data_IF_797929669399
#
_entry.id   IF_797929669399
#
_cell.length_a   1.000
_cell.length_b   1.000
_cell.length_c   1.000
_cell.angle_alpha   90.00
_cell.angle_beta   90.00
_cell.angle_gamma   90.00
#
_symmetry.space_group_name_H-M   'P 1'
#
loop_
_entity.id
_entity.type
_entity.pdbx_description
1 polymer ?
#
# COMPACT_ATOMS: atom_id res chain seq x y z
N UNK A 1 30.48 -36.11 59.01
CA UNK A 1 29.53 -36.69 58.47
C UNK A 1 28.77 -35.99 58.32
N UNK A 2 27.97 -35.41 57.26
CA UNK A 2 27.37 -35.92 56.78
C UNK A 2 25.80 -36.75 56.76
N UNK A 3 24.76 -36.52 56.59
CA UNK A 3 23.67 -36.08 55.57
C UNK A 3 22.98 -35.63 55.67
N UNK A 4 22.71 -33.99 55.07
CA UNK A 4 21.27 -33.93 54.57
C UNK A 4 20.15 -34.35 54.27
N UNK A 5 18.79 -34.73 54.48
CA UNK A 5 17.72 -34.95 53.64
C UNK A 5 17.06 -34.04 53.60
N UNK A 6 17.13 -33.18 52.10
CA UNK A 6 16.08 -32.29 51.86
C UNK A 6 14.71 -32.98 51.76
N UNK A 7 13.54 -31.88 52.38
CA UNK A 7 12.53 -31.97 52.59
C UNK A 7 12.11 -30.53 51.51
N UNK A 8 11.68 -30.94 50.39
CA UNK A 8 11.37 -29.64 48.84
C UNK A 8 10.07 -29.33 49.67
N UNK A 9 9.84 -28.26 50.23
CA UNK A 9 8.92 -27.36 50.72
C UNK A 9 8.50 -26.81 49.39
N UNK A 10 7.45 -27.31 48.41
CA UNK A 10 6.66 -26.47 47.12
C UNK A 10 6.37 -25.42 47.37
N UNK A 11 7.31 -24.30 47.43
CA UNK A 11 6.93 -22.82 47.89
C UNK A 11 6.27 -22.40 46.36
N UNK A 12 5.15 -22.42 46.31
CA UNK A 12 4.16 -21.89 45.65
C UNK A 12 4.79 -20.26 45.36
N UNK A 13 5.58 -19.69 44.77
CA UNK A 13 6.23 -18.53 44.78
C UNK A 13 4.92 -17.58 43.94
N UNK A 14 4.54 -16.65 44.93
CA UNK A 14 3.62 -15.44 44.23
C UNK A 14 4.31 -14.63 43.70
N UNK A 15 4.23 -14.90 42.63
CA UNK A 15 5.16 -13.55 41.92
C UNK A 15 4.15 -12.37 41.71
N UNK A 16 3.97 -11.55 42.65
CA UNK A 16 3.85 -9.91 42.59
C UNK A 16 4.80 -9.07 42.07
N UNK A 17 5.00 -8.97 40.97
CA UNK A 17 5.88 -7.85 40.12
C UNK A 17 5.47 -7.03 39.29
N UNK A 18 5.72 -5.63 40.05
CA UNK A 18 4.85 -4.64 39.00
C UNK A 18 6.36 -4.31 38.51
N UNK A 19 5.70 -4.30 37.14
CA UNK A 19 6.90 -3.83 36.41
C UNK A 19 6.08 -2.66 35.23
N UNK A 20 6.55 -1.43 35.58
CA UNK A 20 6.56 -0.09 34.73
C UNK A 20 7.17 0.03 33.32
N UNK A 21 6.68 0.29 32.68
CA UNK A 21 7.31 0.49 31.26
C UNK A 21 6.00 1.76 31.12
N UNK A 22 6.39 3.12 31.52
CA UNK A 22 5.39 4.21 30.77
C UNK A 22 6.05 4.77 29.39
N UNK A 23 4.97 4.36 28.63
CA UNK A 23 5.34 5.65 27.78
C UNK A 23 4.09 5.30 26.71
N UNK A 24 3.20 6.32 26.34
CA UNK A 24 2.12 6.76 25.40
C UNK A 24 0.85 5.83 26.52
N UNK A 25 -0.27 6.89 26.17
CA UNK A 25 -1.82 6.81 26.46
C UNK A 25 -2.41 6.09 26.49
N UNK A 26 -2.37 4.41 25.55
CA UNK A 26 -3.37 3.67 25.82
C UNK A 26 -2.68 2.01 25.89
N UNK A 27 -1.24 1.85 26.53
CA UNK A 27 -0.57 0.79 26.51
C UNK A 27 -1.47 0.28 27.74
N UNK A 28 -1.29 -1.36 26.93
CA UNK A 28 -2.05 -2.40 28.12
C UNK A 28 -0.49 -3.22 28.57
N UNK A 29 -0.71 -2.89 30.25
CA UNK A 29 0.78 -3.90 30.57
C UNK A 29 -0.06 -5.08 30.71
N UNK A 30 1.09 -6.12 30.03
CA UNK A 30 0.87 -7.79 30.64
C UNK A 30 2.65 -7.43 31.36
N UNK A 31 2.49 -8.63 32.50
CA UNK A 31 3.95 -8.77 32.86
C UNK A 31 4.37 -9.39 32.11
N UNK A 32 6.32 -8.73 31.89
CA UNK A 32 7.52 -9.71 31.13
C UNK A 32 7.43 -10.98 31.42
N UNK A 33 7.14 -11.72 30.63
CA UNK A 33 8.10 -13.38 30.55
C UNK A 33 7.48 -14.49 30.12
N UNK A 34 5.85 -14.45 30.25
CA UNK A 34 5.10 -15.58 30.07
C UNK A 34 3.93 -15.42 29.01
N UNK A 35 3.64 -14.14 28.90
CA UNK A 35 2.51 -13.75 27.47
C UNK A 35 3.04 -12.64 26.80
N UNK A 36 2.63 -12.77 25.45
CA UNK A 36 3.08 -11.94 24.25
C UNK A 36 2.11 -10.95 24.17
N UNK A 37 2.49 -10.22 24.25
CA UNK A 37 1.31 -9.13 23.81
C UNK A 37 1.64 -8.63 21.96
N UNK A 38 0.67 -8.94 21.15
CA UNK A 38 1.09 -9.45 19.78
C UNK A 38 0.78 -7.82 19.21
N UNK A 39 -0.25 -7.41 19.45
CA UNK A 39 -0.83 -5.99 18.64
C UNK A 39 -2.13 -5.04 19.33
N UNK A 40 -1.78 -3.46 19.72
CA UNK A 40 -3.19 -3.41 19.74
C UNK A 40 -3.71 -2.78 18.20
N UNK A 41 -4.53 -2.67 17.71
CA UNK A 41 -5.05 -2.48 16.57
C UNK A 41 -6.28 -1.47 17.01
N UNK A 42 -6.52 -0.42 16.49
CA UNK A 42 -7.28 0.95 16.12
C UNK A 42 -8.12 0.64 14.98
N UNK A 43 -9.36 -0.09 14.83
CA UNK A 43 -10.31 -0.18 13.62
C UNK A 43 -11.27 0.58 13.91
N UNK A 44 -11.78 0.73 12.55
CA UNK A 44 -13.10 1.32 12.49
C UNK A 44 -14.72 0.54 12.71
N UNK A 45 -15.22 0.67 12.92
CA UNK A 45 -16.61 -0.39 13.58
C UNK A 45 -17.39 0.29 12.37
N UNK A 46 -18.41 -0.53 12.25
CA UNK A 46 -19.45 -0.22 10.64
C UNK A 46 -20.10 0.96 10.91
N UNK A 47 -20.33 1.60 12.42
CA UNK A 47 -20.80 2.89 12.49
C UNK A 47 -20.03 3.93 13.00
N UNK A 48 -18.33 3.74 12.48
CA UNK A 48 -17.62 4.85 12.56
C UNK A 48 -16.90 5.18 13.62
N UNK A 49 -17.18 4.50 14.56
CA UNK A 49 -16.40 4.48 16.07
C UNK A 49 -15.24 3.82 15.81
N UNK A 50 -14.26 3.73 16.45
CA UNK A 50 -12.82 3.39 16.81
C UNK A 50 -13.03 2.51 17.72
N UNK A 51 -13.03 1.29 17.67
CA UNK A 51 -12.50 -0.04 18.73
C UNK A 51 -11.28 -0.34 18.48
N UNK A 52 -10.39 -0.21 19.77
CA UNK A 52 -9.10 -0.41 20.15
C UNK A 52 -9.14 -1.94 20.41
N UNK A 53 -8.86 -2.92 19.44
CA UNK A 53 -8.97 -4.43 19.87
C UNK A 53 -6.84 -4.73 20.39
N UNK A 54 -6.88 -4.93 21.81
CA UNK A 54 -5.49 -5.87 21.59
C UNK A 54 -5.77 -7.69 21.89
N UNK A 55 -4.60 -7.71 21.21
CA UNK A 55 -4.18 -9.75 21.30
C UNK A 55 -2.89 -9.79 21.91
N UNK A 56 -3.06 -10.85 22.87
CA UNK A 56 -2.62 -11.39 23.66
C UNK A 56 -2.42 -13.17 23.51
N UNK A 57 -0.87 -13.31 23.00
CA UNK A 57 -0.78 -15.18 22.86
C UNK A 57 0.24 -15.53 24.11
N UNK A 58 -0.36 -16.30 24.41
CA UNK A 58 0.52 -17.95 25.47
C UNK A 58 1.58 -18.39 24.28
N UNK A 59 3.03 -18.61 24.05
CA UNK A 59 3.46 -19.13 23.59
C UNK A 59 3.97 -20.20 24.30
N UNK A 60 2.93 -20.71 25.51
CA UNK A 60 3.86 -21.69 26.83
C UNK A 60 3.00 -22.92 26.58
N UNK A 61 3.48 -23.90 26.75
CA UNK A 61 2.73 -25.18 27.18
C UNK A 61 1.63 -25.76 28.41
N UNK A 62 1.71 -24.21 29.08
CA UNK A 62 0.87 -24.21 30.37
C UNK A 62 -0.17 -22.85 30.41
N UNK A 63 -1.15 -22.84 31.11
CA UNK A 63 -1.98 -22.16 31.13
C UNK A 63 -1.41 -20.73 32.03
N UNK A 64 -1.61 -19.39 31.63
CA UNK A 64 -1.43 -18.67 32.46
C UNK A 64 -2.58 -17.22 32.94
N UNK A 65 -2.63 -17.35 34.19
CA UNK A 65 -3.51 -16.46 34.87
C UNK A 65 -3.14 -15.00 34.51
N UNK A 66 -4.13 -13.75 33.89
CA UNK A 66 -4.14 -12.66 33.68
C UNK A 66 -4.98 -12.56 34.87
N UNK A 67 -4.02 -11.55 36.15
CA UNK A 67 -4.80 -11.22 37.17
C UNK A 67 -5.38 -9.54 36.68
N UNK A 68 -4.64 -8.76 36.07
CA UNK A 68 -4.68 -7.65 36.45
C UNK A 68 -4.47 -7.07 35.30
N UNK A 69 -4.81 -5.97 34.67
CA UNK A 69 -4.50 -5.17 33.63
C UNK A 69 -4.73 -3.94 33.70
N UNK A 70 -4.05 -3.36 33.38
CA UNK A 70 -3.87 -1.74 33.03
C UNK A 70 -4.31 -1.15 31.93
N UNK A 71 -5.21 -0.41 31.77
CA UNK A 71 -5.59 0.00 30.11
C UNK A 71 -5.92 1.68 30.70
N UNK A 72 -5.14 2.72 29.81
CA UNK A 72 -5.44 4.36 30.21
C UNK A 72 -5.25 4.80 31.37
N UNK A 73 -3.87 4.42 32.05
CA UNK A 73 -3.30 4.18 33.31
C UNK A 73 -4.65 3.94 34.20
N UNK A 74 -5.02 3.19 34.18
CA UNK A 74 -6.56 2.41 35.12
C UNK A 74 -6.18 0.72 35.26
N UNK A 75 -5.44 0.22 36.30
CA UNK A 75 -5.59 -0.97 35.98
C UNK A 75 -6.82 -1.54 37.22
N UNK A 76 -7.25 -2.53 35.98
CA UNK A 76 -8.34 -3.14 36.09
C UNK A 76 -8.16 -5.20 36.69
N UNK A 77 -8.80 -5.81 37.18
CA UNK A 77 -8.60 -7.13 37.85
C UNK A 77 -9.74 -7.62 36.62
N UNK A 78 -9.15 -8.36 36.78
CA UNK A 78 -9.82 -9.44 35.12
C UNK A 78 -10.13 -10.98 35.53
N UNK A 79 -8.95 -11.49 36.15
CA UNK A 79 -9.08 -12.88 36.42
C UNK A 79 -8.82 -14.27 35.53
N UNK A 80 -8.22 -13.91 34.16
CA UNK A 80 -8.43 -14.44 32.90
C UNK A 80 -7.33 -15.36 32.98
N UNK A 81 -8.15 -16.92 32.54
CA UNK A 81 -6.96 -17.67 32.17
C UNK A 81 -6.89 -17.85 30.68
N UNK A 82 -5.65 -17.51 30.25
CA UNK A 82 -5.07 -17.98 29.05
C UNK A 82 -4.68 -19.44 28.33
N UNK A 83 -5.22 -20.01 27.37
CA UNK A 83 -4.83 -21.41 27.49
C UNK A 83 -3.52 -21.81 27.19
N UNK A 84 -2.68 -23.11 27.11
CA UNK A 84 -1.75 -22.87 26.01
C UNK A 84 -1.58 -22.61 25.23
N UNK A 85 -0.78 -21.77 23.96
CA UNK A 85 -0.72 -22.19 22.26
C UNK A 85 -2.06 -21.32 21.43
N UNK A 86 -2.56 -20.26 23.06
CA UNK A 86 -4.06 -19.86 22.62
C UNK A 86 -3.75 -18.06 21.88
N UNK A 87 -4.44 -17.31 21.14
CA UNK A 87 -4.80 -16.40 21.60
C UNK A 87 -6.08 -15.93 21.83
N UNK A 88 -5.92 -14.81 23.01
CA UNK A 88 -6.90 -14.42 23.80
C UNK A 88 -6.87 -12.66 22.77
N UNK A 89 -8.04 -12.42 23.26
CA UNK A 89 -8.67 -10.94 22.98
C UNK A 89 -9.44 -10.14 23.66
N UNK A 90 -9.27 -9.02 23.94
CA UNK A 90 -9.92 -8.05 24.93
C UNK A 90 -10.47 -6.59 23.62
N UNK A 91 -11.07 -5.52 23.68
CA UNK A 91 -11.18 -4.30 23.18
C UNK A 91 -11.87 -3.67 24.05
N UNK A 92 -11.96 -2.33 23.44
CA UNK A 92 -12.09 -1.00 23.96
C UNK A 92 -13.33 -0.32 22.86
N UNK A 93 -14.29 0.13 23.19
CA UNK A 93 -15.53 0.83 22.43
C UNK A 93 -16.27 1.94 23.12
N UNK A 94 -15.88 3.09 22.89
CA UNK A 94 -17.01 3.73 23.75
C UNK A 94 -16.56 3.84 25.08
N UNK A 95 -15.39 3.54 25.33
CA UNK A 95 -14.67 4.28 26.82
C UNK A 95 -15.76 2.62 27.79
N UNK A 96 -15.88 1.68 26.99
CA UNK A 96 -16.05 -0.14 27.01
C UNK A 96 -15.65 -1.12 27.11
N UNK A 97 -14.84 -1.77 28.16
CA UNK A 97 -13.70 -2.50 28.22
C UNK A 97 -14.58 -3.49 27.89
N UNK A 98 -14.41 -4.46 27.10
CA UNK A 98 -14.89 -5.62 27.05
C UNK A 98 -13.95 -7.09 26.79
N UNK A 99 -14.30 -8.06 27.72
CA UNK A 99 -13.09 -9.05 27.68
C UNK A 99 -13.42 -10.24 28.07
N UNK A 100 -13.22 -11.35 27.51
CA UNK A 100 -13.96 -12.87 27.21
C UNK A 100 -13.12 -13.45 28.26
N UNK A 101 -13.63 -13.93 29.31
CA UNK A 101 -12.93 -14.54 30.13
C UNK A 101 -11.98 -16.40 30.06
N UNK A 102 -13.03 -16.95 28.75
CA UNK A 102 -12.98 -18.21 28.26
C UNK A 102 -12.22 -17.68 27.20
N UNK A 103 -11.50 -18.68 26.04
CA UNK A 103 -10.84 -18.30 24.97
C UNK A 103 -11.67 -18.27 23.93
N UNK A 104 -11.74 -16.76 23.56
CA UNK A 104 -13.12 -16.19 22.56
C UNK A 104 -11.96 -14.75 21.32
N UNK A 105 -12.46 -14.73 20.10
CA UNK A 105 -11.68 -14.07 19.86
C UNK A 105 -13.12 -13.06 19.09
N UNK A 106 -12.81 -11.56 19.68
CA UNK A 106 -14.20 -10.54 19.32
C UNK A 106 -13.77 -10.20 18.12
N UNK A 107 -14.79 -10.44 17.36
CA UNK A 107 -15.05 -10.00 15.69
C UNK A 107 -15.70 -8.34 15.49
N UNK A 108 -14.28 -7.64 15.31
CA UNK A 108 -14.56 -6.59 15.57
C UNK A 108 -15.23 -5.80 14.10
N UNK A 109 -15.28 -6.54 13.44
CA UNK A 109 -16.42 -6.51 11.94
C UNK A 109 -17.73 -6.39 11.93
N UNK A 110 -18.10 -7.29 13.11
CA UNK A 110 -19.86 -7.40 13.73
C UNK A 110 -19.50 -6.45 15.20
N UNK A 111 -18.88 -6.14 15.89
CA UNK A 111 -18.52 -5.76 17.09
C UNK A 111 -18.98 -4.04 16.90
N UNK A 112 -19.78 -3.16 17.64
CA UNK A 112 -20.09 -1.84 17.53
C UNK A 112 -20.93 -1.29 18.51
N UNK A 113 -20.48 0.22 18.91
CA UNK A 113 -21.62 0.76 19.81
C UNK A 113 -22.48 1.73 19.61
N UNK A 114 -23.78 2.03 19.24
CA UNK A 114 -24.95 2.63 18.90
C UNK A 114 -24.94 4.01 19.70
N UNK A 115 -24.50 5.12 19.48
CA UNK A 115 -24.56 5.95 20.31
C UNK A 115 -26.20 6.59 20.62
N UNK A 116 -26.90 6.62 19.60
CA UNK A 116 -28.33 7.16 19.75
C UNK A 116 -29.01 5.98 20.47
N UNK A 117 -28.89 4.96 20.68
CA UNK A 117 -29.86 4.18 21.63
C UNK A 117 -28.94 3.19 22.95
N UNK A 118 -27.88 3.74 23.31
CA UNK A 118 -26.68 3.26 24.10
C UNK A 118 -26.52 2.02 24.16
N UNK A 119 -26.60 1.22 22.79
CA UNK A 119 -26.37 -0.21 22.74
C UNK A 119 -25.13 -0.47 22.00
N UNK A 120 -24.34 -1.01 23.06
CA UNK A 120 -22.93 -2.32 22.91
C UNK A 120 -23.93 -3.29 21.93
N UNK A 121 -23.44 -4.03 20.71
CA UNK A 121 -23.30 -5.11 20.43
C UNK A 121 -22.07 -5.27 20.14
N UNK A 122 -21.97 -6.42 20.60
CA UNK A 122 -20.46 -7.34 20.51
C UNK A 122 -21.07 -8.21 20.35
N UNK A 123 -19.58 -9.51 19.27
CA UNK A 123 -20.22 -10.62 18.52
C UNK A 123 -18.60 -11.06 18.67
N UNK A 124 -18.41 -12.12 19.28
CA UNK A 124 -17.19 -13.28 19.51
C UNK A 124 -17.47 -14.30 19.05
N UNK A 125 -16.43 -15.31 18.74
CA UNK A 125 -16.07 -16.30 18.25
C UNK A 125 -15.59 -17.14 19.40
N UNK A 126 -16.32 -18.15 19.73
CA UNK A 126 -15.54 -18.78 20.98
C UNK A 126 -16.21 -20.62 20.65
N UNK A 127 -15.56 -21.63 21.58
CA UNK A 127 -15.58 -22.82 21.09
C UNK A 127 -16.62 -23.40 22.69
N UNK A 128 -16.62 -22.88 23.39
CA UNK A 128 -17.76 -23.63 24.69
C UNK A 128 -18.58 -22.58 25.37
N UNK A 129 -18.45 -22.67 26.54
CA UNK A 129 -18.91 -21.80 28.07
C UNK A 129 -18.04 -20.25 27.47
N UNK A 130 -19.28 -19.23 27.41
CA UNK A 130 -19.03 -17.89 27.71
C UNK A 130 -18.87 -17.30 28.89
N UNK A 131 -17.91 -16.74 29.57
CA UNK A 131 -17.55 -15.79 30.36
C UNK A 131 -17.50 -14.30 29.74
N UNK A 132 -18.01 -13.38 29.42
CA UNK A 132 -17.66 -12.01 29.33
C UNK A 132 -18.05 -11.41 30.20
N UNK A 133 -17.03 -10.39 30.32
CA UNK A 133 -16.35 -9.32 31.10
C UNK A 133 -16.65 -7.84 30.54
N UNK A 134 -17.37 -6.75 30.96
CA UNK A 134 -17.63 -5.60 30.93
C UNK A 134 -17.41 -4.61 31.89
N UNK A 135 -16.35 -3.35 31.44
CA UNK A 135 -16.29 -2.56 32.50
C UNK A 135 -17.00 -1.05 31.97
N UNK A 136 -17.83 -0.87 32.82
CA UNK A 136 -18.39 0.45 32.34
C UNK A 136 -18.62 1.42 33.63
N UNK A 137 -18.75 2.68 33.60
CA UNK A 137 -19.30 3.21 34.79
C UNK A 137 -20.60 3.52 34.90
N UNK A 138 -21.12 3.05 33.55
CA UNK A 138 -22.80 2.87 33.84
C UNK A 138 -23.54 1.77 34.11
N UNK A 139 -24.60 1.48 34.28
CA UNK A 139 -25.49 0.52 34.80
C UNK A 139 -25.58 -0.06 33.60
N UNK A 140 -25.90 -1.20 32.94
CA UNK A 140 -26.68 -1.62 32.16
C UNK A 140 -28.04 -2.08 32.28
N UNK A 141 -28.79 -1.79 31.79
CA UNK A 141 -30.39 -2.24 31.83
C UNK A 141 -30.75 -3.17 31.65
N UNK A 142 -30.58 -3.76 30.39
CA UNK A 142 -31.21 -4.97 29.22
C UNK A 142 -29.43 -5.41 28.69
N UNK A 143 -29.83 -6.85 28.81
CA UNK A 143 -28.80 -7.92 28.27
C UNK A 143 -29.65 -8.93 27.07
N UNK A 144 -29.71 -8.75 26.07
CA UNK A 144 -29.91 -9.37 25.09
C UNK A 144 -29.64 -10.55 24.12
N UNK A 145 -29.02 -11.90 23.95
CA UNK A 145 -27.96 -12.66 23.69
C UNK A 145 -28.72 -13.63 22.48
N UNK A 146 -28.05 -14.43 21.65
CA UNK A 146 -28.49 -15.46 20.70
C UNK A 146 -28.50 -16.65 21.96
N UNK A 147 -28.14 -17.09 23.05
CA UNK A 147 -28.67 -18.23 23.96
C UNK A 147 -29.15 -17.27 25.40
N UNK A 148 -29.53 -18.50 26.36
CA UNK A 148 -29.48 -18.15 27.63
C UNK A 148 -28.44 -17.97 28.43
N UNK A 149 -28.47 -16.63 29.06
CA UNK A 149 -27.39 -16.09 29.93
C UNK A 149 -27.71 -15.79 31.52
N UNK A 150 -26.84 -15.75 32.10
CA UNK A 150 -26.79 -15.62 33.74
C UNK A 150 -25.99 -14.20 33.43
N UNK A 151 -26.41 -12.93 33.77
CA UNK A 151 -25.69 -12.05 33.70
C UNK A 151 -26.21 -11.18 35.16
N UNK A 152 -24.83 -10.06 35.71
CA UNK A 152 -25.10 -9.46 36.86
C UNK A 152 -24.11 -8.24 36.81
N UNK A 153 -24.51 -7.39 37.56
CA UNK A 153 -23.82 -6.08 37.64
C UNK A 153 -23.28 -5.71 39.26
N UNK A 154 -22.34 -5.53 38.95
CA UNK A 154 -21.64 -5.24 39.82
C UNK A 154 -20.30 -4.34 40.45
N UNK A 155 -19.94 -3.22 41.14
CA UNK A 155 -18.86 -2.68 41.60
C UNK A 155 -18.25 -1.88 39.85
N UNK A 156 -19.46 -1.51 39.19
CA UNK A 156 -19.09 -0.98 37.48
C UNK A 156 -18.55 -2.10 36.63
N UNK A 157 -18.88 -3.48 37.11
CA UNK A 157 -18.83 -4.62 36.09
C UNK A 157 -19.83 -5.49 35.87
N UNK A 158 -19.92 -5.59 34.47
CA UNK A 158 -20.88 -6.87 34.09
C UNK A 158 -20.22 -8.07 33.87
N UNK A 159 -20.65 -9.15 34.72
CA UNK A 159 -20.26 -10.21 33.63
C UNK A 159 -21.74 -11.06 33.14
N UNK A 160 -21.15 -12.04 31.94
CA UNK A 160 -22.63 -12.38 31.21
C UNK A 160 -21.90 -13.55 30.72
N UNK A 161 -22.79 -14.41 31.68
CA UNK A 161 -21.89 -16.18 31.71
C UNK A 161 -22.82 -16.83 30.90
N UNK A 162 -22.72 -17.55 29.70
CA UNK A 162 -23.57 -18.41 28.82
C UNK A 162 -22.87 -19.62 28.77
N UNK A 163 -23.58 -20.75 29.28
CA UNK A 163 -23.20 -22.21 29.57
C UNK A 163 -23.07 -22.81 28.52
N UNK A 164 -23.51 -22.42 26.92
CA UNK A 164 -23.78 -22.41 25.52
C UNK A 164 -22.97 -21.53 24.90
N UNK A 165 -22.62 -21.75 23.56
CA UNK A 165 -21.40 -21.30 22.62
C UNK A 165 -22.17 -19.65 22.30
N UNK A 166 -22.00 -18.72 22.54
CA UNK A 166 -22.91 -17.58 22.72
C UNK A 166 -22.37 -16.62 21.53
N UNK A 167 -22.59 -16.03 20.32
CA UNK A 167 -21.96 -15.44 19.44
C UNK A 167 -22.36 -13.80 19.55
N UNK A 168 -23.47 -13.63 19.67
CA UNK A 168 -23.97 -12.55 19.63
C UNK A 168 -24.54 -11.67 21.00
N UNK A 169 -24.36 -10.73 21.46
CA UNK A 169 -24.86 -9.71 22.56
C UNK A 169 -24.86 -8.84 22.39
N UNK A 170 -26.12 -8.14 22.74
CA UNK A 170 -26.39 -6.64 22.72
C UNK A 170 -27.07 -6.47 24.37
N UNK A 171 -26.11 -5.08 24.46
CA UNK A 171 -26.23 -4.21 25.87
C UNK A 171 -26.49 -3.21 25.77
N UNK A 172 -27.43 -2.91 26.76
CA UNK A 172 -27.88 -1.53 26.57
C UNK A 172 -27.62 -0.81 28.14
N UNK A 173 -27.13 0.54 27.79
CA UNK A 173 -27.31 1.34 28.89
C UNK A 173 -27.96 2.91 28.87
N UNK A 174 -29.44 2.20 27.90
CA UNK A 174 -30.35 3.47 28.14
C UNK A 174 -31.16 3.84 29.08
N UNK A 175 -31.37 5.23 29.29
CA UNK A 175 -31.66 6.01 30.66
C UNK A 175 -33.61 5.72 30.78
N UNK A 176 -33.91 4.68 29.54
CA UNK A 176 -35.36 4.69 30.16
C UNK A 176 -35.71 4.57 31.19
N UNK A 177 -36.78 5.78 31.67
CA UNK A 177 -37.28 5.19 33.11
C UNK A 177 -38.51 4.52 33.06
N UNK A 178 -38.45 3.88 32.19
CA UNK A 178 -39.99 3.49 31.76
C UNK A 178 -39.23 1.28 31.28
N UNK A 179 -40.60 1.12 32.00
CA UNK A 179 -40.90 -0.62 31.54
C UNK A 179 -40.93 -0.56 30.37
N UNK A 180 -40.25 -0.26 29.52
CA UNK A 180 -40.43 -0.14 28.07
C UNK A 180 -40.55 -1.13 27.33
N UNK A 181 -40.92 -1.78 27.07
CA UNK A 181 -41.57 -2.98 26.26
C UNK A 181 -41.05 -3.79 25.02
N UNK A 182 -40.44 -2.11 24.15
CA UNK A 182 -40.17 -2.33 23.18
C UNK A 182 -38.69 -1.28 22.96
N UNK A 183 -37.84 -1.77 22.51
CA UNK A 183 -36.50 -0.84 22.03
C UNK A 183 -36.60 -0.69 21.08
N UNK A 184 -36.54 0.31 20.13
CA UNK A 184 -36.18 0.32 18.52
C UNK A 184 -34.79 0.00 18.19
N UNK A 185 -35.18 -0.85 17.21
CA UNK A 185 -33.61 -0.98 16.75
C UNK A 185 -33.28 -0.50 15.74
N UNK A 186 -32.24 0.47 16.17
CA UNK A 186 -31.32 1.74 15.61
C UNK A 186 -30.08 1.31 14.94
N UNK A 187 -29.38 0.16 14.80
CA UNK A 187 -28.35 0.03 14.19
C UNK A 187 -28.30 0.07 12.75
N UNK A 188 -29.38 -0.10 11.79
CA UNK A 188 -29.24 0.04 10.74
C UNK A 188 -29.38 1.55 10.43
N UNK A 189 -30.16 2.17 10.85
CA UNK A 189 -30.10 3.51 10.67
C UNK A 189 -28.99 4.20 11.15
N UNK A 190 -28.08 4.28 12.17
CA UNK A 190 -27.06 4.52 12.31
C UNK A 190 -25.89 4.49 11.29
N UNK A 191 -25.99 3.02 10.94
CA UNK A 191 -24.81 2.46 9.99
C UNK A 191 -24.66 3.18 8.80
N UNK A 192 -26.30 3.14 8.52
CA UNK A 192 -26.28 3.98 7.18
C UNK A 192 -26.25 5.29 6.75
N UNK A 193 -25.72 6.00 8.43
CA UNK A 193 -26.34 7.89 8.77
C UNK A 193 -24.79 7.59 8.15
N UNK A 194 -23.74 7.01 9.10
CA UNK A 194 -22.18 6.60 8.83
C UNK A 194 -21.72 6.94 7.55
N UNK A 195 -22.26 6.01 6.71
CA UNK A 195 -22.01 5.56 5.42
C UNK A 195 -22.49 6.61 4.40
N UNK A 196 -23.28 7.20 4.80
CA UNK A 196 -23.55 8.36 4.25
C UNK A 196 -22.86 9.82 4.43
N UNK A 197 -22.42 9.54 5.62
CA UNK A 197 -21.35 10.82 5.97
C UNK A 197 -20.38 10.83 5.44
N UNK A 198 -19.41 9.42 5.32
CA UNK A 198 -18.33 8.81 5.00
C UNK A 198 -18.55 9.10 3.14
N UNK A 199 -19.68 9.25 2.83
CA UNK A 199 -19.68 9.02 1.32
C UNK A 199 -19.34 10.79 0.96
N UNK A 200 -20.04 11.70 1.96
CA UNK A 200 -20.14 12.96 1.55
C UNK A 200 -18.74 13.31 2.15
N UNK A 201 -18.12 13.13 2.34
CA UNK A 201 -16.48 13.29 2.87
C UNK A 201 -15.43 12.89 1.46
N UNK A 202 -15.84 11.65 1.09
CA UNK A 202 -14.93 11.03 -0.05
C UNK A 202 -15.12 11.60 -1.15
N UNK A 203 -16.80 11.80 -1.25
CA UNK A 203 -16.81 12.98 -3.34
C UNK A 203 -16.41 13.86 -3.42
N UNK A 204 -16.03 14.69 -2.37
CA UNK A 204 -14.98 15.65 -2.95
C UNK A 204 -13.37 15.42 -3.02
N UNK A 205 -13.14 14.80 -2.35
CA UNK A 205 -11.23 14.26 -2.42
C UNK A 205 -11.59 13.72 -3.72
N UNK A 206 -13.03 12.70 -4.22
CA UNK A 206 -12.83 12.16 -5.54
C UNK A 206 -13.16 13.17 -7.16
N UNK A 207 -13.87 14.23 -6.69
CA UNK A 207 -13.81 15.32 -7.84
C UNK A 207 -12.44 16.01 -7.96
N UNK A 208 -11.84 16.58 -6.52
CA UNK A 208 -10.26 16.70 -6.52
C UNK A 208 -9.27 15.97 -7.40
N UNK A 209 -9.38 14.59 -7.21
CA UNK A 209 -8.49 13.43 -8.26
C UNK A 209 -8.86 13.91 -9.45
N UNK A 210 -10.14 14.31 -9.86
CA UNK A 210 -10.79 13.93 -11.41
C UNK A 210 -10.38 15.51 -12.04
N UNK A 211 -10.43 16.43 -11.32
CA UNK A 211 -10.11 17.98 -11.61
C UNK A 211 -8.06 17.62 -12.13
N UNK A 212 -7.91 17.48 -10.68
CA UNK A 212 -6.26 16.96 -11.39
C UNK A 212 -5.81 16.20 -12.63
N UNK A 213 -6.63 14.78 -12.40
CA UNK A 213 -6.18 13.82 -13.74
C UNK A 213 -6.93 14.80 -15.30
N UNK A 214 -8.18 15.35 -15.04
CA UNK A 214 -8.29 16.13 -16.52
C UNK A 214 -7.11 17.12 -16.53
N UNK A 215 -6.76 17.78 -15.88
CA UNK A 215 -5.31 18.78 -16.17
C UNK A 215 -4.41 18.25 -16.17
N UNK A 216 -4.17 17.30 -16.29
CA UNK A 216 -2.79 16.32 -16.44
C UNK A 216 -2.98 15.90 -18.10
N UNK A 217 -4.05 15.14 -18.41
CA UNK A 217 -5.01 14.64 -19.79
C UNK A 217 -4.93 16.33 -20.56
N UNK A 218 -4.73 17.55 -20.19
CA UNK A 218 -4.78 17.96 -21.34
C UNK A 218 -3.61 18.86 -21.11
N UNK A 219 -2.16 18.97 -20.59
CA UNK A 219 -0.92 18.92 -20.52
C UNK A 219 -0.44 17.48 -21.71
N UNK A 220 -0.62 16.44 -21.44
CA UNK A 220 -0.37 15.79 -22.62
C UNK A 220 -0.56 15.70 -24.07
N UNK A 221 -2.23 16.23 -23.58
CA UNK A 221 -2.31 16.76 -24.85
C UNK A 221 -1.66 17.70 -25.90
N UNK A 222 -1.46 18.51 -24.80
CA UNK A 222 -0.51 19.79 -25.86
C UNK A 222 0.47 19.71 -25.80
N UNK A 223 1.28 18.43 -24.72
CA UNK A 223 2.37 17.81 -25.48
C UNK A 223 2.81 17.29 -26.83
N UNK A 224 1.40 16.26 -26.80
CA UNK A 224 1.96 15.15 -27.85
C UNK A 224 1.13 16.45 -29.20
N UNK A 225 0.69 17.64 -29.27
CA UNK A 225 0.62 18.65 -30.44
C UNK A 225 1.64 18.98 -30.74
N UNK A 226 2.41 19.39 -29.55
CA UNK A 226 3.55 20.16 -29.50
C UNK A 226 5.10 19.01 -30.34
N UNK A 227 4.97 18.22 -29.82
CA UNK A 227 6.26 17.38 -30.40
C UNK A 227 5.82 16.57 -32.18
N UNK A 228 4.03 16.13 -32.14
CA UNK A 228 3.85 16.13 -33.76
C UNK A 228 4.20 17.54 -34.37
N UNK A 229 3.66 18.74 -33.83
CA UNK A 229 4.29 19.94 -34.49
C UNK A 229 6.14 19.82 -34.93
N UNK A 230 6.64 19.60 -34.06
CA UNK A 230 8.25 19.27 -34.16
C UNK A 230 8.55 18.48 -35.39
N UNK A 231 7.76 16.82 -35.28
CA UNK A 231 7.99 16.09 -36.22
C UNK A 231 7.94 16.34 -37.56
N UNK A 232 6.57 17.27 -37.89
CA UNK A 232 6.36 17.45 -39.02
C UNK A 232 7.53 18.59 -39.70
N UNK A 233 7.76 19.45 -38.59
CA UNK A 233 8.73 20.44 -38.99
C UNK A 233 10.01 19.80 -39.37
N UNK A 234 10.67 18.53 -38.19
CA UNK A 234 11.85 18.32 -38.85
C UNK A 234 11.62 16.99 -39.91
N UNK A 235 10.19 16.39 -40.30
CA UNK A 235 10.69 15.94 -41.70
C UNK A 235 10.33 16.79 -43.06
N UNK A 236 10.08 17.77 -42.86
CA UNK A 236 9.87 18.79 -43.66
C UNK A 236 11.08 19.19 -44.17
N UNK A 237 12.25 19.40 -43.20
CA UNK A 237 13.45 20.30 -43.08
C UNK A 237 14.44 18.72 -43.68
N UNK A 238 14.39 17.44 -43.07
CA UNK A 238 14.86 16.57 -43.87
C UNK A 238 14.62 15.93 -45.06
N UNK A 239 13.17 16.14 -46.00
CA UNK A 239 12.93 16.62 -47.69
C UNK A 239 13.76 17.45 -48.06
N UNK A 240 13.48 18.51 -47.44
CA UNK A 240 14.72 19.91 -48.45
C UNK A 240 15.70 19.60 -48.37
N UNK A 241 16.53 19.06 -47.07
CA UNK A 241 18.01 18.34 -47.11
C UNK A 241 18.12 17.05 -48.19
N UNK A 242 17.11 16.49 -48.46
CA UNK A 242 17.72 15.06 -49.23
C UNK A 242 17.26 15.99 -51.00
N UNK A 243 16.50 16.62 -50.85
CA UNK A 243 16.38 17.32 -52.39
C UNK A 243 17.44 17.97 -52.79
N UNK A 244 17.87 18.91 -51.71
CA UNK A 244 19.42 19.29 -51.43
C UNK A 244 20.68 18.46 -52.03
N UNK A 245 20.69 17.63 -51.33
CA UNK A 245 21.57 16.30 -51.78
C UNK A 245 21.39 15.80 -53.04
N UNK A 246 20.10 15.23 -53.32
CA UNK A 246 19.82 15.28 -54.54
C UNK A 246 20.50 16.29 -55.48
N UNK A 247 20.03 17.29 -55.76
CA UNK A 247 20.42 18.18 -56.35
C UNK A 247 22.34 18.79 -57.02
N UNK A 248 22.88 18.50 -55.52
CA UNK A 248 23.67 18.43 -55.84
C UNK A 248 24.83 17.17 -56.14
N UNK A 249 24.21 16.32 -56.24
CA UNK A 249 24.72 14.79 -56.55
C UNK A 249 24.82 14.59 -58.45
N UNK A 250 23.83 15.34 -58.55
CA UNK A 250 23.01 15.85 -60.16
C UNK A 250 24.39 16.62 -60.39
N UNK A 251 25.20 17.75 -59.59
CA UNK A 251 26.10 18.66 -60.01
C UNK A 251 27.15 18.42 -60.15
N UNK A 252 27.40 17.26 -59.00
CA UNK A 252 29.02 16.70 -59.21
C UNK A 252 29.48 15.82 -60.23
N UNK A 253 27.67 14.63 -60.15
CA UNK A 253 27.85 13.82 -61.67
C UNK A 253 28.35 15.02 -63.12
N UNK A 254 27.44 15.75 -63.38
CA UNK A 254 28.02 16.73 -64.62
C UNK A 254 29.30 17.50 -64.73
N UNK A 255 30.00 17.73 -63.30
CA UNK A 255 31.07 18.11 -63.34
C UNK A 255 32.09 17.55 -63.44
N UNK A 256 31.48 16.34 -62.81
CA UNK A 256 32.90 15.15 -63.25
C UNK A 256 32.69 14.48 -64.87
N UNK A 257 31.46 14.14 -65.88
CA UNK A 257 31.66 14.44 -66.91
C UNK A 257 32.30 14.96 -67.87
N UNK A 258 32.18 16.82 -67.43
CA UNK A 258 32.81 17.47 -68.09
C UNK A 258 34.46 17.56 -68.02
N UNK A 259 34.74 17.30 -66.72
CA UNK A 259 36.04 17.07 -66.58
C UNK A 259 36.86 15.78 -66.96
N UNK A 260 35.87 14.45 -67.02
CA UNK A 260 36.40 13.32 -68.14
C UNK A 260 36.41 13.94 -70.03
N UNK A 261 35.16 14.65 -69.96
CA UNK A 261 35.18 15.21 -71.76
C UNK A 261 36.55 16.07 -71.96
N UNK A 262 36.91 16.87 -71.14
CA UNK A 262 38.04 18.07 -71.15
C UNK A 262 39.38 17.08 -71.15
N UNK A 263 39.43 16.08 -70.13
CA UNK A 263 40.35 15.38 -70.25
C UNK A 263 40.73 14.32 -71.21
N UNK A 264 39.88 13.90 -72.23
CA UNK A 264 39.40 13.22 -73.41
C UNK A 264 40.00 14.31 -74.59
N UNK A 265 39.72 15.09 -74.52
CA UNK A 265 39.68 16.37 -75.34
C UNK A 265 41.64 16.97 -75.49
N UNK A 266 41.76 16.83 -74.10
CA UNK A 266 43.79 17.69 -73.75
C UNK A 266 44.23 15.99 -74.25
N UNK A 267 43.69 14.48 -74.08
CA UNK A 267 44.99 13.91 -74.65
C UNK A 267 44.52 14.05 -76.08
N UNK A 268 43.17 14.35 -76.73
CA UNK A 268 43.44 14.04 -78.16
C UNK A 268 44.40 15.27 -78.86
N UNK A 269 44.26 16.19 -78.61
CA UNK A 269 45.08 17.62 -78.90
C UNK A 269 46.69 17.27 -78.31
N UNK A 270 47.17 16.72 -77.30
CA UNK A 270 48.16 16.08 -77.35
C UNK A 270 49.11 15.15 -78.16
N UNK A 271 48.16 14.40 -78.26
CA UNK A 271 48.12 13.40 -79.80
C UNK A 271 48.84 13.79 -80.82
N UNK A 272 47.65 15.27 -81.37
CA UNK A 272 48.01 15.63 -82.72
C UNK A 272 49.10 16.46 -82.74
N UNK A 273 49.43 17.32 -81.55
CA UNK A 273 50.86 17.73 -81.51
C UNK A 273 51.59 17.18 -81.99
N UNK A 274 52.01 15.97 -80.99
CA UNK A 274 52.92 14.86 -81.46
C UNK A 274 52.88 14.61 -82.84
N UNK A 275 52.19 14.04 -83.34
CA UNK A 275 51.60 13.82 -84.91
C UNK A 275 52.29 14.96 -85.53
N UNK A 276 51.74 16.36 -85.84
CA UNK A 276 52.10 17.45 -86.25
C UNK A 276 54.06 17.48 -85.89
N UNK A 277 54.35 17.30 -84.93
CA UNK A 277 55.67 17.60 -84.93
C UNK A 277 56.44 16.37 -85.26
N UNK A 278 56.02 15.63 -85.45
CA UNK A 278 56.94 14.30 -86.13
C UNK A 278 56.94 14.18 -87.39
N UNK A 279 55.27 14.71 -87.95
CA UNK A 279 55.69 14.99 -89.67
C UNK A 279 56.00 16.42 -89.39
N UNK A 280 56.80 17.45 -89.07
CA UNK A 280 57.37 18.51 -89.15
C UNK A 280 58.99 18.14 -89.04
N UNK A 281 58.96 17.07 -88.04
CA UNK A 281 60.55 16.77 -88.10
C UNK A 281 61.10 15.56 -89.54
N UNK A 282 60.03 14.82 -90.08
CA UNK A 282 59.91 14.17 -90.84
C UNK A 282 60.28 14.92 -92.32
N UNK A 283 59.30 15.94 -92.34
CA UNK A 283 60.18 16.96 -93.37
C UNK A 283 61.20 17.55 -93.31
N UNK A 284 61.39 17.85 -92.28
CA UNK A 284 62.76 18.54 -91.73
C UNK A 284 64.11 18.25 -92.29
N UNK A 285 64.14 16.64 -92.16
CA UNK A 285 64.88 15.48 -92.25
C UNK A 285 65.12 15.34 -93.66
N UNK A 286 63.60 15.74 -94.76
CA UNK A 286 63.89 15.43 -95.93
C UNK A 286 64.48 16.60 -96.58
N UNK A 287 64.21 18.04 -95.60
CA UNK A 287 64.76 19.12 -96.61
C UNK A 287 65.88 19.03 -95.81
N UNK A 288 66.54 18.80 -94.66
CA UNK A 288 68.08 18.74 -94.76
C UNK A 288 69.18 17.66 -94.91
N UNK A 289 68.19 16.85 -95.24
CA UNK A 289 69.61 15.29 -95.87
C UNK A 289 68.99 15.78 -97.45
N UNK A 290 69.71 16.25 -97.99
CA UNK A 290 70.17 16.53 -99.47
C UNK A 290 70.28 14.96 -99.97
N UNK A 291 69.72 14.20 -100.67
CA UNK A 291 69.93 12.60 -101.08
C UNK A 291 71.09 13.32 -102.00
N UNK A 292 72.34 12.96 -101.85
CA UNK A 292 73.29 12.58 -102.67
C UNK A 292 73.19 11.66 -103.43
N UNK A 293 72.21 11.48 -104.43
CA UNK A 293 72.52 11.32 -105.62
C UNK A 293 74.00 12.30 -106.29
N UNK A 294 74.89 11.90 -106.67
CA UNK A 294 75.75 10.75 -107.32
C UNK A 294 75.89 11.22 -108.67
N UNK A 295 77.01 11.76 -108.43
CA UNK A 295 78.10 11.94 -109.80
C UNK A 295 79.39 12.09 -109.57
N UNK A 296 80.57 11.25 -109.94
CA UNK A 296 81.88 11.17 -110.53
C UNK A 296 81.64 10.14 -110.57
N UNK A 297 82.09 10.15 -112.26
CA UNK A 297 83.11 9.36 -112.71
C UNK A 297 84.83 9.24 -111.56
#
# INVERSE_FOLDING_TARGET
MKKYIFLAVLFAVHATFAAEVVSTLDSVVIPEGDLKMLQEERITTNNGLLISLGKVSNPLDFAVLVKNMTFGGNTTELDVIVHPNSTWTYARLDGILIVPKTPAIIDTERTSFYPTGRQLHVSVDGTDEMDIYFKSSDVPRIVIADTNVNWKFDNGRLNVISPEIMKDIDVYWTDSQEDTIFIPDRRKAESIGYRISKLVQDLPKMNEILVSLRSKNEELRNNVMSLDARIKSASSERDRLRDALAQSNRTAGQMESRLSANVTVSQSVFALAVIISIVSLMVLIDVVIPRKKGETQ
#
